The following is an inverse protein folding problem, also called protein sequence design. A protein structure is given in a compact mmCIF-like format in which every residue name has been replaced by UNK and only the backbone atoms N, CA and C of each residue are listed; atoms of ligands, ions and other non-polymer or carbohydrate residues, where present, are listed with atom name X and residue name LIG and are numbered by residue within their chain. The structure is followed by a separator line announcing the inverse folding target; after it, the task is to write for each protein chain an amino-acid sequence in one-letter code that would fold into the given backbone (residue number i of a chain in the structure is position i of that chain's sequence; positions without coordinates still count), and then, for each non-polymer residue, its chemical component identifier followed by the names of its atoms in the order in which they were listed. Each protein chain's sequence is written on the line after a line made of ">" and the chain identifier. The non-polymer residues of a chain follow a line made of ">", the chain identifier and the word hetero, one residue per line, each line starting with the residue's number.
data_IF_784407397923
#
_entry.id   IF_784407397923
#
_cell.length_a   1.000
_cell.length_b   1.000
_cell.length_c   1.000
_cell.angle_alpha   90.00
_cell.angle_beta   90.00
_cell.angle_gamma   90.00
#
_symmetry.space_group_name_H-M   'P 1'
#
loop_
_entity.id
_entity.type
_entity.pdbx_description
1 polymer ?
#
# COMPACT_ATOMS: atom_id res chain seq x y z
N UNK A 1 1.64 3.15 -17.43
CA UNK A 1 0.23 2.38 -17.90
C UNK A 1 -0.82 2.83 -18.83
N UNK A 2 -0.67 1.76 -19.60
CA UNK A 2 -1.52 2.55 -20.88
C UNK A 2 -2.82 2.64 -20.84
N UNK A 3 -3.60 3.81 -21.56
CA UNK A 3 -4.66 4.08 -20.98
C UNK A 3 -5.85 3.27 -20.80
N UNK A 4 -6.09 2.06 -22.09
CA UNK A 4 -7.04 1.07 -21.82
C UNK A 4 -6.75 0.42 -20.72
N UNK A 5 -5.70 -0.39 -20.25
CA UNK A 5 -6.09 -0.87 -19.24
C UNK A 5 -6.21 -0.42 -18.10
N UNK A 6 -6.01 1.18 -18.22
CA UNK A 6 -6.47 1.93 -16.44
C UNK A 6 -7.90 2.21 -16.90
N UNK A 7 -8.57 2.48 -17.76
CA UNK A 7 -10.09 2.20 -17.76
C UNK A 7 -10.83 1.24 -17.94
N UNK A 8 -9.80 0.23 -18.04
CA UNK A 8 -10.71 -1.21 -17.98
C UNK A 8 -10.25 -1.54 -16.40
N UNK A 9 -9.61 -1.37 -15.96
CA UNK A 9 -9.45 -1.63 -14.52
C UNK A 9 -10.27 -0.81 -13.76
N UNK A 10 -10.88 0.55 -14.12
CA UNK A 10 -11.90 1.53 -13.35
C UNK A 10 -13.33 1.01 -13.49
N UNK A 11 -13.28 0.16 -14.78
CA UNK A 11 -14.82 -0.38 -15.24
C UNK A 11 -14.46 -2.09 -14.63
N UNK A 12 -14.00 -2.43 -14.32
CA UNK A 12 -13.95 -3.24 -13.50
C UNK A 12 -14.22 -3.30 -11.92
N UNK A 13 -13.41 -2.39 -11.27
CA UNK A 13 -13.75 -1.52 -9.95
C UNK A 13 -15.39 -1.28 -10.00
N UNK A 14 -15.79 -0.64 -10.79
CA UNK A 14 -16.69 0.28 -10.74
C UNK A 14 -18.13 -0.59 -10.78
N UNK A 15 -18.08 -2.05 -11.67
CA UNK A 15 -18.88 -3.26 -11.62
C UNK A 15 -18.98 -3.50 -10.31
N UNK A 16 -17.77 -4.05 -9.79
CA UNK A 16 -17.56 -4.56 -8.24
C UNK A 16 -18.26 -3.50 -7.37
N UNK A 17 -18.54 -2.47 -7.59
CA UNK A 17 -18.96 -1.73 -6.01
C UNK A 17 -20.69 -1.64 -6.33
N UNK A 18 -20.91 -1.79 -7.80
CA UNK A 18 -22.42 -2.01 -8.29
C UNK A 18 -22.96 -3.25 -7.62
N UNK A 19 -22.07 -4.28 -7.62
CA UNK A 19 -22.48 -5.74 -6.95
C UNK A 19 -22.62 -5.51 -5.69
N UNK A 20 -21.60 -5.03 -5.44
CA UNK A 20 -21.71 -4.68 -3.75
C UNK A 20 -22.78 -3.87 -2.94
N UNK A 21 -23.56 -3.16 -4.14
CA UNK A 21 -24.38 -2.06 -4.28
C UNK A 21 -24.24 -0.54 -3.21
N UNK A 22 -23.05 -0.55 -3.39
CA UNK A 22 -22.13 0.19 -2.66
C UNK A 22 -21.68 1.59 -3.36
N UNK A 23 -21.58 3.05 -3.25
CA UNK A 23 -21.14 4.26 -3.81
C UNK A 23 -20.01 4.28 -3.24
N UNK A 24 -19.42 4.77 -4.04
CA UNK A 24 -17.56 5.12 -3.21
C UNK A 24 -17.01 6.32 -4.12
N UNK A 25 -15.90 6.89 -3.16
CA UNK A 25 -15.41 7.97 -3.80
C UNK A 25 -13.95 7.04 -3.53
N UNK A 26 -13.23 7.29 -4.94
CA UNK A 26 -11.36 7.12 -5.11
C UNK A 26 -10.73 7.82 -5.92
N UNK A 27 -9.97 8.60 -4.55
CA UNK A 27 -9.33 8.95 -4.93
C UNK A 27 -7.84 8.54 -5.20
N UNK A 28 -7.22 9.31 -6.71
CA UNK A 28 -5.86 8.86 -7.43
C UNK A 28 -5.27 10.15 -7.56
N UNK A 29 -3.85 9.76 -7.58
CA UNK A 29 -2.75 11.10 -7.95
C UNK A 29 -2.99 11.64 -9.73
N UNK A 30 -2.95 12.55 -9.60
CA UNK A 30 -2.83 12.89 -10.84
C UNK A 30 -0.96 12.43 -11.61
N UNK A 31 -1.47 11.73 -12.34
CA UNK A 31 -0.62 11.26 -13.38
C UNK A 31 -0.36 11.54 -14.74
N UNK A 32 0.57 12.19 -15.55
CA UNK A 32 0.56 12.43 -16.77
C UNK A 32 -0.03 11.72 -18.11
N UNK A 33 -0.03 10.24 -17.70
CA UNK A 33 -0.49 9.02 -18.70
C UNK A 33 -1.96 8.76 -17.73
N UNK A 34 -2.64 9.27 -17.31
CA UNK A 34 -4.14 9.48 -16.64
C UNK A 34 -4.99 10.53 -17.45
N UNK A 35 -5.97 10.60 -18.44
CA UNK A 35 -6.65 12.12 -18.73
C UNK A 35 -7.67 12.20 -17.51
N UNK A 36 -7.62 13.52 -17.57
CA UNK A 36 -8.33 14.16 -16.49
C UNK A 36 -9.89 14.23 -16.77
N UNK A 37 -10.05 14.23 -17.96
CA UNK A 37 -11.41 13.78 -18.60
C UNK A 37 -11.84 12.16 -18.69
N UNK A 38 -12.60 11.31 -17.36
CA UNK A 38 -12.68 10.29 -17.22
C UNK A 38 -14.31 10.28 -17.30
N UNK A 39 -14.63 9.05 -18.27
CA UNK A 39 -16.27 8.51 -18.23
C UNK A 39 -16.81 8.94 -16.99
N UNK A 40 -18.46 8.80 -17.14
CA UNK A 40 -18.67 8.84 -15.54
C UNK A 40 -18.66 6.87 -15.18
N UNK A 41 -18.78 7.34 -14.12
CA UNK A 41 -19.28 5.75 -13.62
C UNK A 41 -20.50 5.65 -13.03
N UNK A 42 -21.28 4.32 -12.28
CA UNK A 42 -22.51 4.57 -11.66
C UNK A 42 -22.16 4.40 -10.35
N UNK A 43 -21.05 3.56 -9.56
CA UNK A 43 -21.13 3.41 -8.39
C UNK A 43 -19.82 4.22 -7.79
N UNK A 44 -18.72 4.50 -8.74
CA UNK A 44 -17.41 5.10 -8.46
C UNK A 44 -16.98 6.71 -9.03
N UNK A 45 -17.09 7.36 -7.65
CA UNK A 45 -16.52 8.94 -8.27
C UNK A 45 -15.32 8.53 -7.78
N UNK A 46 -14.72 9.36 -9.23
CA UNK A 46 -13.21 9.61 -9.03
C UNK A 46 -12.77 10.66 -8.61
N UNK A 47 -12.05 11.47 -7.99
CA UNK A 47 -11.58 12.18 -7.84
C UNK A 47 -9.78 12.55 -7.53
N UNK A 48 -9.29 13.57 -8.21
CA UNK A 48 -8.06 13.76 -8.14
C UNK A 48 -7.48 14.54 -7.21
N UNK A 49 -5.91 13.91 -6.45
CA UNK A 49 -5.54 15.03 -5.50
C UNK A 49 -5.30 16.13 -6.30
N UNK A 50 -4.82 17.43 -6.07
CA UNK A 50 -3.93 18.89 -6.36
C UNK A 50 -2.95 18.31 -6.49
N UNK A 51 -2.17 18.91 -7.81
CA UNK A 51 -0.88 18.51 -8.11
C UNK A 51 -0.08 18.79 -7.52
N UNK A 52 1.65 18.37 -7.46
CA UNK A 52 2.49 18.60 -6.61
C UNK A 52 2.43 17.83 -5.42
N UNK A 53 1.19 17.67 -4.71
CA UNK A 53 0.73 17.20 -3.59
C UNK A 53 0.85 16.14 -2.81
N UNK A 54 0.87 15.03 -3.86
CA UNK A 54 0.55 13.54 -3.33
C UNK A 54 1.52 13.12 -2.38
N UNK A 55 2.70 13.45 -2.25
CA UNK A 55 3.56 13.17 -1.24
C UNK A 55 3.21 13.46 0.31
N UNK A 56 2.19 14.18 0.24
CA UNK A 56 1.75 14.59 1.37
C UNK A 56 0.46 14.46 2.32
N UNK A 57 -0.31 14.54 0.80
CA UNK A 57 -2.17 14.39 1.05
C UNK A 57 -2.23 12.53 0.72
N UNK A 58 -1.49 12.11 0.05
CA UNK A 58 -1.91 10.79 -0.39
C UNK A 58 -1.76 9.34 0.25
N UNK A 59 -2.56 8.92 0.97
CA UNK A 59 -2.49 8.28 2.11
C UNK A 59 -1.61 7.00 1.96
N UNK A 60 -1.09 6.85 0.49
CA UNK A 60 -0.21 5.60 0.17
C UNK A 60 1.01 5.82 0.10
N UNK A 61 1.37 7.50 -0.42
CA UNK A 61 2.19 7.53 -0.43
C UNK A 61 3.19 8.04 0.80
N UNK A 62 2.00 9.01 1.89
CA UNK A 62 2.70 9.18 2.94
C UNK A 62 3.05 8.19 4.02
N UNK A 63 2.08 7.01 4.00
CA UNK A 63 2.76 6.22 4.93
C UNK A 63 2.46 4.59 4.67
N UNK A 64 1.58 4.45 3.27
CA UNK A 64 1.14 2.93 3.06
C UNK A 64 1.89 2.03 2.25
N UNK A 65 3.22 2.83 1.20
CA UNK A 65 4.11 2.14 0.68
C UNK A 65 4.97 1.64 1.81
N UNK A 66 5.28 2.63 3.03
CA UNK A 66 6.16 2.56 3.66
C UNK A 66 6.11 1.19 4.57
N UNK A 67 4.80 1.11 5.11
CA UNK A 67 4.44 -0.02 5.79
C UNK A 67 4.64 -1.42 5.22
N UNK A 68 3.73 -1.24 3.87
CA UNK A 68 5.00 -2.62 3.10
C UNK A 68 5.94 -2.83 3.14
N UNK A 69 6.49 -1.58 2.67
CA UNK A 69 8.15 -2.07 2.96
C UNK A 69 8.77 -2.78 3.58
N UNK A 70 8.46 -2.12 4.83
CA UNK A 70 8.78 -2.70 6.33
C UNK A 70 8.44 -4.13 6.79
N UNK A 71 7.27 -4.55 6.23
CA UNK A 71 6.81 -5.69 6.35
C UNK A 71 7.77 -7.05 5.33
N UNK A 72 7.63 -6.07 3.63
CA UNK A 72 8.55 -6.75 3.01
C UNK A 72 10.43 -7.15 3.53
N UNK A 73 10.61 -6.36 3.85
CA UNK A 73 12.11 -6.04 4.42
C UNK A 73 12.34 -7.13 5.51
N UNK A 74 11.64 -7.01 6.09
CA UNK A 74 11.45 -7.64 7.51
C UNK A 74 11.62 -9.10 7.02
N UNK A 75 10.40 -9.78 5.84
CA UNK A 75 10.41 -11.34 5.38
C UNK A 75 11.54 -11.45 4.55
N UNK A 76 12.14 -10.70 3.97
CA UNK A 76 13.57 -10.46 3.08
C UNK A 76 14.77 -11.22 4.29
N UNK A 77 14.51 -10.06 5.41
CA UNK A 77 16.11 -10.37 5.84
C UNK A 77 16.06 -11.67 6.85
N UNK A 78 14.71 -11.77 7.63
CA UNK A 78 14.47 -13.13 8.25
C UNK A 78 14.77 -14.47 7.50
N UNK A 79 14.90 -14.13 5.76
CA UNK A 79 15.14 -15.33 4.73
C UNK A 79 16.66 -15.38 4.63
N UNK A 80 17.00 -14.28 4.68
CA UNK A 80 18.40 -14.38 4.39
C UNK A 80 19.53 -15.12 6.00
N UNK A 81 18.39 -14.59 6.59
CA UNK A 81 18.76 -15.29 8.10
C UNK A 81 19.31 -16.45 8.38
N UNK A 82 17.77 -17.07 7.61
CA UNK A 82 17.78 -18.48 7.98
C UNK A 82 18.89 -19.41 6.60
N UNK A 83 18.77 -18.64 5.77
CA UNK A 83 19.81 -19.36 4.74
C UNK A 83 21.18 -19.59 4.98
N UNK A 84 21.45 -18.43 5.65
CA UNK A 84 22.87 -18.28 6.07
C UNK A 84 23.49 -18.82 7.54
N UNK A 85 22.97 -19.57 8.47
CA UNK A 85 22.86 -20.62 8.81
C UNK A 85 24.23 -21.19 9.32
N UNK A 86 25.19 -21.40 7.58
CA UNK A 86 26.29 -21.94 7.61
C UNK A 86 27.36 -20.88 7.35
N UNK A 87 27.29 -19.57 7.40
CA UNK A 87 28.28 -18.64 7.41
C UNK A 87 27.92 -17.30 6.90
N UNK A 88 28.40 -16.42 7.03
CA UNK A 88 28.44 -15.15 6.38
C UNK A 88 27.59 -14.77 5.65
N UNK A 89 26.80 -13.94 5.81
CA UNK A 89 25.48 -13.90 4.23
C UNK A 89 26.48 -13.56 3.01
N UNK A 90 26.49 -14.24 2.06
CA UNK A 90 27.34 -13.42 0.78
C UNK A 90 26.71 -12.80 -0.17
N UNK A 91 27.19 -12.00 -0.85
CA UNK A 91 25.96 -11.37 -1.72
C UNK A 91 25.30 -12.67 -3.04
N UNK A 92 25.52 -13.80 -2.98
CA UNK A 92 25.38 -14.53 -3.50
C UNK A 92 23.99 -15.72 -3.04
N UNK A 93 23.58 -15.11 -1.93
CA UNK A 93 22.24 -16.01 -1.34
C UNK A 93 21.28 -14.59 -1.49
N UNK A 94 21.41 -13.05 -1.93
CA UNK A 94 20.53 -12.62 -2.65
C UNK A 94 19.82 -13.04 -4.24
N UNK A 95 20.60 -13.54 -4.61
CA UNK A 95 20.23 -14.21 -5.74
C UNK A 95 19.29 -15.62 -6.02
N UNK A 96 19.18 -16.15 -4.67
CA UNK A 96 18.30 -17.09 -4.07
C UNK A 96 16.87 -16.40 -4.13
N UNK A 97 16.78 -15.09 -4.18
CA UNK A 97 15.23 -14.49 -3.94
C UNK A 97 14.93 -14.39 -5.75
N UNK A 98 13.90 -15.36 -5.98
CA UNK A 98 13.10 -15.17 -7.09
C UNK A 98 12.29 -14.29 -7.38
N UNK A 99 11.55 -13.70 -8.46
CA UNK A 99 10.45 -12.76 -9.22
C UNK A 99 9.69 -13.64 -8.25
N UNK A 100 9.37 -14.48 -8.07
CA UNK A 100 8.05 -15.39 -8.06
C UNK A 100 7.97 -15.05 -6.42
N UNK A 101 9.43 -15.34 -5.24
CA UNK A 101 9.42 -15.07 -4.26
C UNK A 101 9.03 -13.46 -3.80
N UNK A 102 9.89 -12.97 -4.17
CA UNK A 102 9.35 -11.34 -4.03
C UNK A 102 7.80 -11.05 -4.26
N UNK A 103 7.09 -11.63 -5.24
CA UNK A 103 5.73 -11.37 -5.51
C UNK A 103 5.05 -11.74 -4.14
N UNK A 104 5.55 -13.02 -3.98
CA UNK A 104 4.86 -13.93 -2.82
C UNK A 104 5.02 -12.99 -1.24
N UNK A 105 6.32 -12.54 -1.46
CA UNK A 105 6.61 -11.43 0.13
C UNK A 105 5.42 -10.09 -0.09
N UNK A 106 5.58 -9.53 -0.96
CA UNK A 106 5.02 -8.43 -1.29
C UNK A 106 3.31 -8.96 -1.29
N UNK A 107 2.45 -10.05 -1.54
CA UNK A 107 1.27 -10.13 -1.26
C UNK A 107 1.32 -10.30 0.10
N UNK A 108 1.97 -11.05 0.91
CA UNK A 108 1.88 -11.51 2.46
C UNK A 108 2.13 -9.94 2.97
N UNK A 109 3.07 -9.08 2.81
CA UNK A 109 3.29 -7.99 3.27
C UNK A 109 2.05 -6.74 3.17
N UNK A 110 1.36 -7.00 2.13
CA UNK A 110 0.27 -6.16 1.96
C UNK A 110 -1.04 -6.90 3.15
N UNK A 111 -1.11 -8.34 2.68
CA UNK A 111 -1.86 -8.69 3.82
C UNK A 111 -2.17 -8.89 5.44
N UNK A 112 -0.38 -8.39 5.64
CA UNK A 112 -0.27 -8.01 6.94
C UNK A 112 -0.95 -6.57 7.56
N UNK A 113 -1.13 -5.72 6.37
CA UNK A 113 -1.65 -4.62 7.37
C UNK A 113 -2.99 -4.54 8.06
N UNK A 114 -3.11 -3.91 8.97
CA UNK A 114 -3.79 -3.91 10.00
C UNK A 114 -4.71 -2.79 9.72
N UNK A 115 -6.41 -3.06 9.88
CA UNK A 115 -6.52 -1.46 9.85
C UNK A 115 -6.59 -0.20 10.56
N UNK A 116 -5.51 -1.13 11.86
CA UNK A 116 -5.29 0.26 12.51
C UNK A 116 -4.12 1.09 11.38
N UNK A 117 -3.42 0.25 10.93
CA UNK A 117 -1.84 0.83 9.86
C UNK A 117 -2.74 1.54 9.00
N UNK A 118 -3.80 1.13 8.30
CA UNK A 118 -4.70 2.08 7.22
C UNK A 118 -5.42 3.04 7.16
N UNK A 119 -6.35 2.98 8.57
CA UNK A 119 -6.64 4.45 9.75
C UNK A 119 -6.00 4.97 9.77
N UNK A 120 -4.05 4.70 10.34
CA UNK A 120 -3.09 5.88 10.68
C UNK A 120 -2.64 6.39 9.11
N UNK A 121 -2.55 5.52 8.26
CA UNK A 121 -1.88 5.90 6.81
C UNK A 121 -3.02 7.49 6.40
N UNK A 122 -4.70 7.36 6.57
CA UNK A 122 -5.15 8.71 6.34
C UNK A 122 -5.04 9.61 6.96
N UNK A 123 -5.40 9.35 8.36
CA UNK A 123 -5.14 10.37 9.69
C UNK A 123 -3.97 10.73 9.26
N UNK A 124 -2.43 10.50 8.76
CA UNK A 124 -1.36 11.00 8.38
C UNK A 124 -1.56 12.09 7.20
N UNK A 125 -2.62 11.42 6.13
CA UNK A 125 -2.64 12.00 5.13
C UNK A 125 -3.78 13.36 5.00
N UNK A 126 -3.99 13.49 6.20
CA UNK A 126 -5.32 14.39 6.95
C UNK A 126 -6.24 14.15 7.39
N UNK A 127 -7.05 12.82 6.62
CA UNK A 127 -8.21 12.45 6.81
C UNK A 127 -8.88 12.36 8.39
N UNK A 128 -10.11 12.52 8.53
CA UNK A 128 -10.17 12.34 10.17
C UNK A 128 -11.68 11.49 9.94
N UNK A 129 -11.53 10.26 11.05
CA UNK A 129 -12.65 9.64 11.49
C UNK A 129 -13.18 9.72 12.92
N UNK A 130 -14.34 9.40 12.51
CA UNK A 130 -15.24 9.78 13.58
C UNK A 130 -14.91 8.64 14.96
N UNK A 131 -15.08 9.33 15.92
CA UNK A 131 -14.72 8.63 16.92
C UNK A 131 -15.30 7.02 17.05
N UNK A 132 -14.23 5.69 17.02
CA UNK A 132 -14.59 5.00 17.68
C UNK A 132 -14.04 4.66 18.93
N UNK A 133 -15.07 3.97 19.27
CA UNK A 133 -14.96 3.32 21.32
C UNK A 133 -13.36 2.30 21.09
N UNK A 134 -12.68 3.16 21.58
CA UNK A 134 -11.25 2.35 21.80
C UNK A 134 -11.31 1.49 22.32
N UNK A 135 -10.98 0.34 21.99
CA UNK A 135 -10.71 -1.06 22.33
C UNK A 135 -9.24 -0.91 21.87
N UNK A 136 -8.40 -0.77 23.17
CA UNK A 136 -7.11 -0.41 23.02
C UNK A 136 -6.36 -2.44 23.11
N UNK A 137 -6.25 -2.90 21.58
CA UNK A 137 -5.46 -4.06 21.47
C UNK A 137 -3.55 -3.43 21.30
N UNK A 138 -3.15 -3.89 22.16
CA UNK A 138 -1.47 -3.65 22.75
C UNK A 138 -1.12 -3.10 21.70
N UNK A 139 -0.05 -2.23 21.80
CA UNK A 139 0.63 -1.56 20.73
C UNK A 139 1.72 -2.28 20.80
N UNK A 140 2.01 -2.97 19.57
CA UNK A 140 3.10 -3.87 19.17
C UNK A 140 3.65 -2.71 18.73
N UNK A 141 4.82 -2.64 19.63
CA UNK A 141 6.50 -1.87 19.70
C UNK A 141 7.22 -1.76 18.15
N UNK A 142 6.31 -1.20 17.27
CA UNK A 142 6.90 -0.76 16.08
C UNK A 142 7.60 0.67 16.01
N UNK A 143 7.86 1.16 17.57
CA UNK A 143 8.51 2.51 17.56
C UNK A 143 10.13 2.16 17.83
N UNK A 144 10.54 1.59 16.65
CA UNK A 144 12.25 2.58 16.44
C UNK A 144 12.73 1.78 15.26
N UNK A 145 12.32 1.99 13.51
CA UNK A 145 12.89 1.95 12.72
C UNK A 145 13.62 2.94 12.40
N UNK A 146 14.02 3.95 13.02
CA UNK A 146 14.78 5.16 12.64
C UNK A 146 16.41 4.50 13.04
N UNK A 147 16.40 3.30 13.39
CA UNK A 147 17.48 2.95 13.65
C UNK A 147 17.97 1.26 12.58
N UNK A 148 17.39 0.78 11.54
CA UNK A 148 17.87 0.47 10.53
C UNK A 148 18.43 1.01 9.48
N UNK A 149 19.32 1.75 9.15
CA UNK A 149 19.88 2.75 8.22
C UNK A 149 21.22 3.17 8.75
N UNK A 150 21.65 2.13 9.10
CA UNK A 150 23.63 2.01 8.60
C UNK A 150 23.68 0.58 7.87
#
# INVERSE_FOLDING_TARGET
>A
MALHIFLDGLHKFDRKMEKEKSKVLLFMNQCHAHPQDLPTFNNTKVVFFPANCTSKIQPLDVSGIRYVKVHYRKTLICRLLDASGTKRATKDELKLVTVLDAIHMLCSSWRNLTEKCIKSCFKKAGFSFPAENEYEEPENESENYENILI
#
